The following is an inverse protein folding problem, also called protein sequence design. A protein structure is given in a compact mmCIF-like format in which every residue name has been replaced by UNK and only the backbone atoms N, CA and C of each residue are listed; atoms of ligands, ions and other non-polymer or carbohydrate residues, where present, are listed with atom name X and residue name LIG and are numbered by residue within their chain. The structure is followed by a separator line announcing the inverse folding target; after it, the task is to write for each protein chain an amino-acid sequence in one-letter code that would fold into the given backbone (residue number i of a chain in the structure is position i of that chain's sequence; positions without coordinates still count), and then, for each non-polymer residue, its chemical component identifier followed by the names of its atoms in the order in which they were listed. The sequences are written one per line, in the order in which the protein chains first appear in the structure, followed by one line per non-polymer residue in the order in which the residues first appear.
data_IF_193139350686
#
_entry.id   IF_193139350686
#
_cell.length_a   1.000
_cell.length_b   1.000
_cell.length_c   1.000
_cell.angle_alpha   90.00
_cell.angle_beta   90.00
_cell.angle_gamma   90.00
#
_symmetry.space_group_name_H-M   'P 1'
#
loop_
_entity.id
_entity.type
_entity.pdbx_description
1 polymer ?
#
# COMPACT_ATOMS: atom_id res chain seq x y z
N UNK A 1 13.40 -20.45 -10.90
CA UNK A 1 14.22 -19.67 -10.93
C UNK A 1 13.37 -19.05 -9.34
N UNK A 2 14.01 -18.40 -8.37
CA UNK A 2 13.79 -17.66 -7.11
C UNK A 2 14.03 -16.55 -7.57
N UNK A 3 12.49 -15.45 -7.73
CA UNK A 3 13.55 -14.23 -7.27
C UNK A 3 13.90 -13.78 -6.33
N UNK A 4 14.91 -12.73 -6.44
CA UNK A 4 14.92 -12.36 -5.04
C UNK A 4 14.38 -11.93 -4.03
N UNK A 5 14.37 -11.63 -2.90
CA UNK A 5 13.34 -10.82 -2.07
C UNK A 5 13.36 -9.27 -2.18
N UNK A 6 12.21 -8.92 -2.27
CA UNK A 6 11.96 -7.23 -2.10
C UNK A 6 13.26 -6.56 -0.99
N UNK A 7 13.63 -5.75 -1.45
CA UNK A 7 14.71 -4.79 -0.71
C UNK A 7 13.67 -3.53 0.16
N UNK A 8 14.68 -3.33 1.01
CA UNK A 8 13.65 -2.04 1.88
C UNK A 8 13.40 -0.76 1.00
N UNK A 9 14.61 -0.70 -0.06
CA UNK A 9 14.53 0.42 -0.76
C UNK A 9 13.68 0.40 -1.81
N UNK A 10 13.14 -1.32 -2.25
CA UNK A 10 12.07 -1.23 -3.28
C UNK A 10 10.71 -1.24 -2.43
N UNK A 11 10.35 -1.21 -1.35
CA UNK A 11 8.96 -1.31 -0.39
C UNK A 11 9.34 0.40 -0.15
N UNK A 12 10.32 1.01 0.23
CA UNK A 12 9.91 2.24 0.73
C UNK A 12 9.65 3.28 -0.10
N UNK A 13 10.00 2.73 -1.96
CA UNK A 13 9.67 3.84 -2.84
C UNK A 13 8.13 3.48 -3.22
N UNK A 14 7.64 2.35 -2.76
CA UNK A 14 6.15 2.29 -3.06
C UNK A 14 5.51 2.45 -2.04
N UNK A 15 5.87 2.31 -0.57
CA UNK A 15 4.55 2.72 0.26
C UNK A 15 5.10 4.29 0.33
N UNK A 16 5.67 5.12 0.41
CA UNK A 16 5.99 6.59 0.34
C UNK A 16 4.51 7.53 -0.63
N UNK A 17 5.20 6.88 -2.01
CA UNK A 17 3.54 7.42 -2.80
C UNK A 17 2.45 7.18 -2.57
N UNK A 18 2.33 5.77 -1.62
CA UNK A 18 0.62 5.66 -0.86
C UNK A 18 0.73 6.84 -0.23
N UNK A 19 1.05 7.76 0.01
CA UNK A 19 0.67 8.88 0.76
C UNK A 19 -0.41 9.74 0.21
N UNK A 20 0.08 10.05 -1.28
CA UNK A 20 -0.35 11.07 -1.84
C UNK A 20 -0.46 10.72 -3.42
N UNK A 21 0.32 9.49 -4.18
CA UNK A 21 0.77 9.77 -5.52
C UNK A 21 -0.32 8.21 -6.38
N UNK A 22 -1.17 8.69 -6.18
CA UNK A 22 -2.22 7.46 -7.73
C UNK A 22 -0.88 6.80 -7.98
N UNK A 23 -0.66 7.37 -9.32
CA UNK A 23 -0.04 7.16 -10.35
C UNK A 23 0.91 7.37 -10.06
N UNK A 24 1.60 6.83 -9.87
CA UNK A 24 3.26 6.01 -9.03
C UNK A 24 2.74 4.87 -8.31
N UNK A 25 1.87 4.90 -7.13
CA UNK A 25 1.50 3.72 -6.76
C UNK A 25 0.92 2.50 -7.72
N UNK A 26 0.11 3.28 -9.17
CA UNK A 26 -0.45 2.06 -9.74
C UNK A 26 0.53 1.51 -10.51
N UNK A 27 1.54 2.35 -11.32
CA UNK A 27 2.54 2.41 -12.31
C UNK A 27 3.70 1.27 -11.34
N UNK A 28 3.96 1.51 -10.56
CA UNK A 28 4.78 0.87 -9.51
C UNK A 28 4.61 -0.58 -9.08
N UNK A 29 3.27 -0.62 -8.55
CA UNK A 29 2.40 -1.94 -8.47
C UNK A 29 2.47 -3.33 -9.73
N UNK A 30 1.84 -2.39 -10.67
CA UNK A 30 1.91 -3.35 -12.40
C UNK A 30 3.36 -3.22 -12.84
N UNK A 31 4.42 -2.68 -12.28
CA UNK A 31 5.56 -4.20 -12.63
C UNK A 31 6.31 -4.40 -12.17
N UNK A 32 5.56 -4.42 -10.46
CA UNK A 32 6.18 -5.16 -9.49
C UNK A 32 4.65 -5.45 -8.44
N UNK A 33 4.26 -6.49 -8.81
CA UNK A 33 3.17 -6.74 -8.16
C UNK A 33 3.25 -7.36 -6.67
N UNK A 34 4.32 -8.37 -6.56
CA UNK A 34 4.74 -8.42 -4.86
C UNK A 34 4.87 -7.45 -3.77
N UNK A 35 4.99 -6.24 -4.30
CA UNK A 35 5.11 -4.72 -3.32
C UNK A 35 3.56 -4.76 -2.15
N UNK A 36 2.25 -5.23 -3.02
CA UNK A 36 1.17 -4.65 -2.72
C UNK A 36 1.12 -4.79 -1.17
N UNK A 37 1.48 -6.03 -0.78
CA UNK A 37 1.16 -6.22 1.00
C UNK A 37 2.38 -6.25 1.88
N UNK A 38 3.48 -5.76 1.29
CA UNK A 38 5.48 -5.90 1.40
C UNK A 38 5.09 -3.79 3.07
N UNK A 39 5.87 -4.29 3.97
CA UNK A 39 5.12 -3.13 5.17
C UNK A 39 7.57 -2.65 4.61
N UNK A 40 7.20 -1.68 5.22
CA UNK A 40 8.47 -0.63 5.07
C UNK A 40 8.53 -0.55 6.37
N UNK A 41 9.90 -1.58 6.87
CA UNK A 41 10.16 -1.31 8.64
C UNK A 41 10.25 -0.26 9.03
N UNK A 42 10.74 1.42 8.38
CA UNK A 42 10.91 2.12 9.25
C UNK A 42 9.68 2.99 9.92
N UNK A 43 8.99 2.69 8.98
CA UNK A 43 7.64 2.99 9.17
C UNK A 43 6.24 2.29 9.42
N UNK A 44 6.64 0.82 9.72
CA UNK A 44 6.00 -0.11 10.26
C UNK A 44 4.40 -0.03 9.47
N UNK A 45 4.79 0.46 8.18
CA UNK A 45 3.22 0.49 7.26
C UNK A 45 3.50 -0.56 6.10
N UNK A 46 2.77 -0.79 5.36
CA UNK A 46 1.87 -1.03 4.31
C UNK A 46 1.56 0.27 3.58
N UNK A 47 1.36 0.26 1.91
CA UNK A 47 1.20 1.08 0.97
C UNK A 47 -0.55 0.81 1.40
N UNK A 48 -1.19 0.48 2.08
CA UNK A 48 -2.52 0.71 2.13
C UNK A 48 -2.55 1.01 3.51
N UNK A 49 -1.97 1.21 4.55
CA UNK A 49 -1.76 1.78 5.92
C UNK A 49 -0.89 2.91 5.57
N UNK A 50 -0.23 3.35 4.54
CA UNK A 50 0.25 4.78 4.20
C UNK A 50 -1.12 5.93 4.02
N UNK A 51 -1.78 5.01 2.77
CA UNK A 51 -2.90 5.61 2.33
C UNK A 51 -4.21 5.98 3.40
N UNK A 52 -4.62 4.81 3.90
CA UNK A 52 -5.49 4.86 5.26
C UNK A 52 -5.25 5.70 6.14
N UNK A 53 -3.80 6.27 7.39
CA UNK A 53 -4.17 6.70 8.36
C UNK A 53 -3.82 8.73 7.62
N UNK A 54 -3.09 8.95 6.34
CA UNK A 54 -3.60 10.11 5.63
C UNK A 54 -4.70 10.42 5.13
N UNK A 55 -5.97 9.60 4.77
CA UNK A 55 -7.11 9.44 4.37
C UNK A 55 -7.17 9.41 2.80
N UNK A 56 -6.60 9.13 2.38
CA UNK A 56 -5.88 8.95 0.97
C UNK A 56 -7.18 8.07 0.17
N UNK A 57 -8.55 8.40 0.40
CA UNK A 57 -9.36 7.06 -0.06
C UNK A 57 -9.14 6.76 -1.34
N UNK A 58 -8.88 7.16 -2.75
CA UNK A 58 -8.48 6.83 -3.92
C UNK A 58 -7.16 6.04 -3.84
N UNK A 59 -6.12 6.11 -3.08
CA UNK A 59 -5.16 4.92 -3.32
C UNK A 59 -5.79 3.63 -2.20
N UNK A 60 -6.62 3.76 -1.36
CA UNK A 60 -6.61 2.93 -0.61
C UNK A 60 -7.70 1.82 -1.28
N UNK A 61 -8.83 2.47 -2.37
CA UNK A 61 -9.75 1.82 -2.94
C UNK A 61 -8.85 1.39 -4.28
N UNK A 62 -7.85 1.51 -4.26
CA UNK A 62 -7.23 0.71 -5.82
C UNK A 62 -6.22 -0.35 -5.10
N UNK A 63 -5.71 -0.30 -4.04
CA UNK A 63 -5.04 -1.32 -3.64
C UNK A 63 -5.98 -2.08 -3.02
N UNK A 64 -6.87 -1.94 -2.67
CA UNK A 64 -8.11 -2.99 -2.14
C UNK A 64 -8.58 -3.76 -3.17
N UNK A 65 -8.31 -2.79 -4.23
CA UNK A 65 -9.05 -4.08 -5.42
C UNK A 65 -8.33 -4.74 -5.77
N UNK A 66 -6.52 -4.42 -5.79
CA UNK A 66 -5.62 -5.52 -6.14
C UNK A 66 -5.47 -6.69 -5.29
N UNK A 67 -6.30 -6.26 -4.17
CA UNK A 67 -6.78 -7.72 -3.11
C UNK A 67 -5.31 -7.37 -2.18
N UNK A 68 -5.11 -5.93 -1.77
CA UNK A 68 -4.65 -6.03 -0.42
C UNK A 68 -5.77 -6.03 0.82
N UNK A 69 -5.69 -6.78 1.60
CA UNK A 69 -6.40 -7.04 3.04
C UNK A 69 -6.55 -5.82 3.52
N UNK A 70 -8.12 -5.80 3.94
CA UNK A 70 -8.47 -5.03 4.73
C UNK A 70 -8.13 -4.75 5.92
N UNK A 71 -7.64 -4.02 6.86
CA UNK A 71 -7.31 -3.57 8.21
C UNK A 71 -8.15 -2.63 9.21
N UNK A 72 -7.85 -2.94 10.27
CA UNK A 72 -8.72 -1.91 11.01
C UNK A 72 -8.43 -0.28 10.99
N UNK A 73 -7.99 -0.16 10.25
CA UNK A 73 -7.29 1.37 9.87
C UNK A 73 -7.80 1.97 8.98
N UNK A 74 -8.09 0.96 7.99
CA UNK A 74 -8.95 1.35 6.73
C UNK A 74 -9.87 1.17 6.77
N UNK A 75 -10.80 0.06 7.46
CA UNK A 75 -11.81 0.49 7.79
C UNK A 75 -12.52 1.62 8.81
N UNK A 76 -11.69 2.16 9.65
CA UNK A 76 -11.84 3.10 10.31
C UNK A 76 -12.10 4.13 9.31
N UNK A 77 -10.87 4.55 8.40
CA UNK A 77 -11.12 5.61 7.55
C UNK A 77 -12.14 5.61 6.79
N UNK A 78 -12.72 4.24 6.15
CA UNK A 78 -13.62 4.28 5.28
C UNK A 78 -14.93 4.63 6.18
N UNK A 79 -15.42 4.98 7.49
CA UNK A 79 -16.51 4.98 8.23
C UNK A 79 -17.02 3.49 8.44
N UNK A 80 -16.63 2.34 8.28
CA UNK A 80 -17.36 1.17 8.46
C UNK A 80 -17.87 1.12 9.49
N UNK A 81 -18.80 0.29 9.83
CA UNK A 81 -19.16 -0.27 11.51
C UNK A 81 -19.69 -1.33 11.27
N UNK A 82 -19.42 -2.30 12.59
CA UNK A 82 -20.34 -3.73 12.32
C UNK A 82 -21.74 -3.71 12.42
#
# INVERSE_FOLDING_TARGET
MTQDPLTQEQIRNFVLPAHGNLAVVQQMLAEEPRLLNEKYVEFDETALEAASHVGNRPIAEFLLAQGAPMNLYTAAMFGLED
#
